data_IF_215722921692
#
_entry.id   IF_215722921692
#
_cell.length_a   1.000
_cell.length_b   1.000
_cell.length_c   1.000
_cell.angle_alpha   90.00
_cell.angle_beta   90.00
_cell.angle_gamma   90.00
#
_symmetry.space_group_name_H-M   'P 1'
#
loop_
_entity.id
_entity.type
_entity.pdbx_description
1 polymer ?
#
# COMPACT_ATOMS: atom_id res chain seq x y z
N UNK A 1 23.91 9.54 -31.05
CA UNK A 1 24.24 10.06 -29.74
C UNK A 1 23.73 10.44 -28.86
N UNK A 2 23.74 10.97 -27.74
CA UNK A 2 22.94 11.17 -26.97
C UNK A 2 22.10 12.07 -27.04
N UNK A 3 22.87 13.44 -27.42
CA UNK A 3 22.43 14.92 -27.96
C UNK A 3 21.28 14.84 -28.71
N UNK A 4 21.38 13.58 -30.12
CA UNK A 4 21.11 13.92 -31.22
C UNK A 4 19.30 13.23 -30.52
N UNK A 5 19.18 12.18 -29.81
CA UNK A 5 18.07 11.61 -29.43
C UNK A 5 17.19 12.77 -28.12
N UNK A 6 18.13 14.02 -27.59
CA UNK A 6 17.57 14.74 -26.95
C UNK A 6 16.87 16.15 -27.94
N UNK A 7 17.61 16.40 -28.73
CA UNK A 7 16.91 17.50 -29.51
C UNK A 7 15.57 16.76 -30.36
N UNK A 8 16.07 15.55 -30.89
CA UNK A 8 14.72 14.99 -31.24
C UNK A 8 13.27 14.65 -30.73
N UNK A 9 13.46 15.02 -29.63
CA UNK A 9 12.22 14.46 -28.51
C UNK A 9 12.25 16.31 -27.62
N UNK A 10 12.61 16.97 -28.06
CA UNK A 10 12.25 18.36 -27.28
C UNK A 10 12.44 19.55 -27.87
N UNK A 11 13.09 19.46 -29.20
CA UNK A 11 12.74 20.94 -30.36
C UNK A 11 11.23 20.86 -30.48
N UNK A 12 10.97 21.62 -30.79
CA UNK A 12 9.62 22.29 -31.66
C UNK A 12 10.13 23.34 -32.62
N UNK A 13 9.35 23.01 -34.05
CA UNK A 13 10.30 24.04 -35.00
C UNK A 13 11.30 23.48 -35.80
N UNK A 14 12.45 22.70 -35.09
CA UNK A 14 13.63 22.20 -35.11
C UNK A 14 14.75 23.47 -34.02
N UNK A 15 13.88 23.93 -32.95
CA UNK A 15 14.31 24.97 -32.56
C UNK A 15 14.19 23.90 -30.82
N UNK A 16 15.44 23.93 -30.12
CA UNK A 16 15.53 23.69 -28.58
C UNK A 16 14.69 24.04 -28.16
N UNK A 17 14.01 24.38 -27.25
CA UNK A 17 13.02 24.73 -26.21
C UNK A 17 13.15 24.02 -24.97
N UNK A 18 14.19 24.66 -23.90
CA UNK A 18 14.20 24.06 -22.60
C UNK A 18 12.99 24.27 -21.78
N UNK A 19 12.55 25.31 -21.73
CA UNK A 19 10.93 24.89 -21.44
C UNK A 19 9.98 23.73 -21.13
N UNK A 20 10.03 23.43 -23.26
CA UNK A 20 9.50 22.49 -23.21
C UNK A 20 10.08 21.21 -22.94
N UNK A 21 11.38 20.99 -22.91
CA UNK A 21 11.62 20.07 -22.65
C UNK A 21 11.87 19.51 -20.60
N UNK A 22 11.67 20.90 -20.26
CA UNK A 22 11.67 20.65 -18.61
C UNK A 22 10.43 20.10 -18.57
N UNK A 23 9.03 20.81 -18.81
CA UNK A 23 7.81 20.58 -18.97
C UNK A 23 7.63 19.02 -19.40
N UNK A 24 8.19 18.57 -20.70
CA UNK A 24 8.12 17.47 -20.98
C UNK A 24 8.26 16.26 -19.69
N UNK A 25 9.35 16.65 -19.33
CA UNK A 25 10.43 15.68 -18.11
C UNK A 25 9.87 15.88 -16.88
N UNK A 26 9.12 16.85 -16.79
CA UNK A 26 7.80 17.09 -15.41
C UNK A 26 6.88 15.71 -15.76
N UNK A 27 6.20 15.99 -16.73
CA UNK A 27 5.19 15.38 -17.23
C UNK A 27 5.00 13.83 -17.32
N UNK A 28 6.43 13.60 -17.92
CA UNK A 28 6.91 11.93 -17.29
C UNK A 28 7.15 11.55 -16.30
N UNK A 29 7.25 12.56 -15.06
CA UNK A 29 7.82 12.64 -14.07
C UNK A 29 6.16 12.31 -13.20
N UNK A 30 5.26 12.66 -13.99
CA UNK A 30 3.94 12.58 -12.73
C UNK A 30 3.75 10.91 -12.84
N UNK A 31 4.18 10.72 -12.03
CA UNK A 31 3.72 8.75 -11.40
C UNK A 31 2.28 9.18 -11.08
N UNK A 32 1.16 8.06 -11.68
CA UNK A 32 0.05 7.57 -12.35
C UNK A 32 -0.66 8.09 -10.89
N UNK A 33 -1.76 7.64 -10.59
CA UNK A 33 -2.21 7.85 -9.65
C UNK A 33 -2.15 6.85 -8.35
N UNK A 34 -1.86 7.44 -7.01
CA UNK A 34 -1.13 6.47 -5.74
C UNK A 34 -2.51 5.87 -5.67
N UNK A 35 -2.39 4.19 -5.66
CA UNK A 35 -3.30 3.35 -5.48
C UNK A 35 -3.64 3.52 -4.27
N UNK A 36 -2.69 3.76 -3.20
CA UNK A 36 -3.14 4.05 -1.68
C UNK A 36 -3.44 5.35 -1.43
N UNK A 37 -4.61 5.52 -0.73
CA UNK A 37 -4.63 7.03 -0.63
C UNK A 37 -4.83 7.04 0.96
N UNK A 38 -3.74 7.86 1.52
CA UNK A 38 -3.86 8.35 2.98
C UNK A 38 -5.28 8.78 3.33
N UNK A 39 -5.91 8.28 4.37
CA UNK A 39 -7.15 8.69 4.70
C UNK A 39 -8.40 7.72 4.51
N UNK A 40 -7.85 6.53 3.42
CA UNK A 40 -8.69 5.55 2.71
C UNK A 40 -9.24 4.63 3.64
N UNK A 41 -10.16 3.51 4.08
CA UNK A 41 -10.69 2.78 4.58
C UNK A 41 -9.30 1.67 4.71
N UNK A 42 -8.74 1.29 3.41
CA UNK A 42 -7.53 0.31 3.38
C UNK A 42 -6.35 0.80 3.73
N UNK A 43 -6.26 2.13 4.03
CA UNK A 43 -4.87 2.41 4.94
C UNK A 43 -5.09 2.55 6.11
N UNK A 44 -6.00 2.31 6.88
CA UNK A 44 -6.37 2.65 7.92
C UNK A 44 -6.24 0.63 8.59
N UNK A 45 -6.49 -0.18 7.77
CA UNK A 45 -6.15 -1.85 7.94
C UNK A 45 -4.91 -1.75 8.27
N UNK A 46 -4.38 -1.00 6.61
CA UNK A 46 -2.96 -1.39 6.77
C UNK A 46 -1.87 -0.75 8.36
N UNK A 47 -2.37 0.42 8.33
CA UNK A 47 -1.92 0.91 9.75
C UNK A 47 -2.11 0.08 11.04
N UNK A 48 -3.10 -0.59 11.02
CA UNK A 48 -3.43 -1.05 12.09
C UNK A 48 -2.97 -2.59 12.08
N UNK A 49 -2.68 -3.26 11.16
CA UNK A 49 -2.35 -4.41 10.55
C UNK A 49 -0.84 -4.61 10.56
N UNK A 50 -0.26 -3.32 10.71
CA UNK A 50 1.60 -2.81 10.69
C UNK A 50 2.13 -2.74 12.53
N UNK A 51 0.77 -2.34 13.19
CA UNK A 51 0.84 -2.25 14.50
C UNK A 51 0.93 -3.56 15.51
N UNK A 52 0.02 -4.17 14.71
CA UNK A 52 -0.01 -5.32 14.88
C UNK A 52 1.35 -6.59 14.80
N UNK A 53 2.28 -5.94 14.26
CA UNK A 53 3.79 -6.86 13.37
C UNK A 53 3.28 -7.25 12.21
N UNK A 54 2.23 -7.37 11.79
CA UNK A 54 2.71 -7.75 10.38
C UNK A 54 3.55 -7.42 8.90
N UNK A 55 4.64 -7.84 8.65
CA UNK A 55 5.06 -7.36 7.49
C UNK A 55 4.07 -6.83 6.36
N UNK A 56 4.43 -5.96 5.47
CA UNK A 56 3.87 -5.62 3.84
C UNK A 56 3.57 -6.79 2.76
N UNK A 57 4.46 -7.89 3.33
CA UNK A 57 4.01 -9.29 2.39
C UNK A 57 2.95 -10.06 2.87
N UNK A 58 3.08 -10.06 4.29
CA UNK A 58 1.95 -10.66 4.63
C UNK A 58 0.28 -10.30 4.70
N UNK A 59 0.68 -8.97 5.01
CA UNK A 59 -0.31 -7.99 4.44
C UNK A 59 -0.53 -8.65 2.83
N UNK A 60 -0.42 -7.98 1.70
CA UNK A 60 -0.55 -7.94 0.79
C UNK A 60 -1.06 -9.36 0.44
N UNK A 61 -0.17 -10.83 0.78
CA UNK A 61 -0.79 -11.91 0.64
C UNK A 61 -2.63 -12.50 1.21
N UNK A 62 -2.86 -11.92 2.58
CA UNK A 62 -3.84 -11.56 2.69
C UNK A 62 -4.68 -11.03 2.06
N UNK A 63 -4.52 -9.42 1.57
CA UNK A 63 -5.32 -9.15 1.08
C UNK A 63 -6.09 -9.75 -0.39
N UNK A 64 -4.86 -10.60 -0.87
CA UNK A 64 -5.24 -11.33 -2.14
C UNK A 64 -6.18 -12.76 -2.09
N UNK A 65 -6.31 -13.01 -0.52
CA UNK A 65 -6.99 -14.12 -0.48
C UNK A 65 -8.40 -13.78 -0.01
N UNK A 66 -8.79 -12.62 -0.23
CA UNK A 66 -10.17 -12.04 -0.19
C UNK A 66 -10.96 -11.56 -1.64
N UNK A 67 -11.15 -12.60 -2.53
CA UNK A 67 -11.17 -12.22 -3.96
C UNK A 67 -12.98 -11.42 -3.72
N UNK A 68 -13.46 -11.69 -2.93
CA UNK A 68 -14.94 -10.63 -2.76
C UNK A 68 -14.53 -9.40 -2.59
N UNK A 69 -13.25 -9.16 -1.95
CA UNK A 69 -12.75 -7.91 -2.14
C UNK A 69 -12.58 -7.16 -3.04
N UNK A 70 -12.70 -5.56 -3.43
CA UNK A 70 -12.85 -5.03 -4.39
C UNK A 70 -11.54 -4.80 -5.35
N UNK A 71 -11.38 -4.95 -6.42
CA UNK A 71 -9.86 -5.24 -6.80
C UNK A 71 -9.02 -4.06 -6.73
N UNK A 72 -9.96 -2.99 -6.46
CA UNK A 72 -9.50 -1.87 -6.03
C UNK A 72 -8.79 -1.75 -4.43
N UNK A 73 -8.82 -2.83 -3.83
CA UNK A 73 -8.25 -3.01 -2.52
C UNK A 73 -7.32 -4.13 -2.39
N UNK A 74 -6.72 -4.58 -3.50
CA UNK A 74 -5.15 -5.23 -3.80
C UNK A 74 -4.28 -4.41 -3.91
N UNK A 75 -3.30 -4.41 -3.03
CA UNK A 75 -2.38 -3.31 -3.09
C UNK A 75 -0.91 -4.71 -2.96
N UNK A 76 0.40 -4.39 -3.62
CA UNK A 76 1.15 -4.62 -3.54
C UNK A 76 2.19 -4.63 -2.10
N UNK A 77 2.73 -5.15 -2.01
CA UNK A 77 4.13 -5.28 -0.71
C UNK A 77 5.01 -3.50 -0.92
N UNK A 78 5.30 -3.52 -2.09
CA UNK A 78 6.19 -2.92 -2.33
C UNK A 78 5.16 -1.23 -2.71
N UNK A 79 4.15 -1.29 -2.96
CA UNK A 79 3.42 0.09 -2.84
C UNK A 79 3.25 0.40 -1.04
N UNK A 80 3.14 -0.50 -0.24
CA UNK A 80 2.61 -0.34 0.95
C UNK A 80 4.19 0.08 1.65
N UNK A 81 5.32 -0.24 0.84
CA UNK A 81 6.74 0.08 1.57
C UNK A 81 6.87 1.57 0.92
N UNK A 82 6.17 1.79 -0.29
CA UNK A 82 6.64 3.28 -0.79
C UNK A 82 5.90 4.40 -0.11
N UNK A 83 4.37 4.04 0.31
CA UNK A 83 3.53 4.76 0.80
C UNK A 83 4.14 5.23 2.42
N UNK A 84 4.62 4.52 2.67
CA UNK A 84 5.32 4.43 4.20
C UNK A 84 6.35 4.79 4.18
N UNK A 85 6.92 5.27 3.09
CA UNK A 85 8.11 6.14 2.85
C UNK A 85 7.85 7.35 2.38
N UNK A 86 7.16 7.61 1.62
CA UNK A 86 6.77 8.92 1.32
C UNK A 86 5.23 9.65 2.28
N UNK A 87 5.18 9.12 3.22
CA UNK A 87 4.51 10.00 4.60
C UNK A 87 5.50 11.15 4.82
N UNK A 88 4.47 12.38 5.47
CA UNK A 88 4.88 13.07 5.86
C UNK A 88 5.93 12.89 6.99
N UNK A 89 7.01 13.81 7.19
CA UNK A 89 7.69 13.38 8.78
C UNK A 89 6.90 13.58 9.67
N UNK A 90 6.65 12.90 10.47
CA UNK A 90 5.73 12.71 11.86
C UNK A 90 5.92 11.33 13.03
N UNK A 91 5.21 11.55 13.86
CA UNK A 91 5.14 10.63 14.91
C UNK A 91 4.73 8.97 14.22
N UNK A 92 3.77 9.18 13.35
CA UNK A 92 2.80 8.19 12.41
C UNK A 92 4.00 7.43 11.87
N UNK A 93 5.31 8.20 11.20
CA UNK A 93 5.73 7.59 10.07
C UNK A 93 6.60 6.84 11.29
N UNK A 94 7.23 7.26 12.04
CA UNK A 94 8.41 6.65 13.03
C UNK A 94 7.88 5.19 13.97
N UNK A 95 6.70 5.29 13.88
CA UNK A 95 5.63 4.29 14.59
C UNK A 95 5.74 2.91 13.57
N UNK A 96 5.03 3.34 12.41
CA UNK A 96 5.29 2.78 11.92
C UNK A 96 6.37 1.96 11.07
N UNK A 97 7.42 2.86 10.88
CA UNK A 97 8.89 2.57 10.85
C UNK A 97 9.40 1.39 11.87
N UNK A 98 9.11 2.29 13.26
CA UNK A 98 9.65 0.83 14.48
C UNK A 98 8.63 -0.34 14.21
N UNK A 99 7.57 -0.48 13.94
CA UNK A 99 7.06 -1.46 13.69
C UNK A 99 7.26 -2.95 12.62
N UNK A 100 7.89 -2.36 11.83
CA UNK A 100 8.35 -2.88 10.68
C UNK A 100 10.26 -3.65 10.78
N UNK A 101 10.32 -2.51 11.69
CA UNK A 101 12.10 -2.87 12.32
C UNK A 101 12.65 -3.70 12.92
N UNK A 102 11.35 -3.86 14.42
CA UNK A 102 11.08 -4.56 15.62
C UNK A 102 10.56 -6.36 14.79
N UNK A 103 10.16 -6.50 13.73
CA UNK A 103 9.30 -7.78 13.40
C UNK A 103 10.88 -8.70 12.84
N UNK A 104 11.90 -7.88 12.63
CA UNK A 104 13.45 -8.86 12.78
C UNK A 104 13.48 -9.16 13.84
N UNK A 105 13.62 -9.02 14.83
CA UNK A 105 13.81 -9.13 16.54
C UNK A 105 12.94 -9.90 17.08
N UNK A 106 11.70 -10.62 16.56
CA UNK A 106 10.48 -10.68 17.16
C UNK A 106 10.06 -12.20 16.92
N UNK A 107 10.63 -12.96 16.25
CA UNK A 107 9.71 -14.29 15.40
C UNK A 107 8.98 -15.11 16.42
N UNK A 108 9.36 -15.22 17.38
CA UNK A 108 9.10 -15.85 18.82
C UNK A 108 7.06 -15.79 19.07
N UNK A 109 7.06 -14.22 19.09
CA UNK A 109 5.44 -13.88 19.37
C UNK A 109 4.34 -14.34 19.17
N UNK A 110 4.21 -15.49 19.54
CA UNK A 110 2.69 -16.23 19.08
C UNK A 110 1.78 -16.36 18.07
N UNK A 111 1.44 -17.14 16.92
CA UNK A 111 1.01 -17.21 15.71
C UNK A 111 -0.43 -17.31 15.85
N UNK A 112 -1.09 -17.47 17.51
CA UNK A 112 -2.47 -17.25 17.67
C UNK A 112 -3.00 -16.14 18.11
N UNK A 113 -2.28 -15.01 18.89
CA UNK A 113 -2.49 -13.63 18.65
C UNK A 113 -2.62 -12.64 17.36
N UNK A 114 -1.78 -12.97 16.78
CA UNK A 114 -1.78 -12.44 15.11
C UNK A 114 -3.04 -12.58 14.58
N UNK A 115 -3.38 -13.94 14.82
CA UNK A 115 -4.91 -14.59 14.29
C UNK A 115 -5.79 -14.04 15.09
N UNK A 116 -5.93 -13.76 16.25
CA UNK A 116 -7.16 -13.44 16.76
C UNK A 116 -6.71 -11.91 16.53
N UNK A 117 -5.94 -11.00 16.40
CA UNK A 117 -5.78 -9.78 15.74
C UNK A 117 -6.37 -9.21 14.16
N UNK A 118 -5.88 -10.38 13.63
CA UNK A 118 -6.39 -10.61 12.27
C UNK A 118 -8.08 -10.15 12.40
N UNK A 119 -8.38 -11.80 12.63
CA UNK A 119 -10.31 -11.40 12.81
C UNK A 119 -10.95 -10.50 13.03
N UNK A 120 -10.66 -9.76 14.30
CA UNK A 120 -10.81 -8.46 14.80
C UNK A 120 -10.88 -7.30 14.23
N UNK A 121 -9.18 -7.05 13.67
CA UNK A 121 -9.18 -6.05 12.38
C UNK A 121 -10.00 -6.33 10.96
N UNK A 122 -9.64 -7.54 10.62
CA UNK A 122 -10.84 -7.73 9.32
C UNK A 122 -12.16 -7.71 9.77
N UNK A 123 -13.07 -8.35 10.86
CA UNK A 123 -13.98 -7.48 11.06
C UNK A 123 -14.50 -6.57 10.92
N UNK A 124 -13.66 -5.10 11.73
CA UNK A 124 -13.72 -4.13 11.65
C UNK A 124 -13.78 -3.41 10.28
N UNK A 125 -12.64 -3.69 9.26
CA UNK A 125 -12.29 -3.52 8.28
C UNK A 125 -13.67 -3.68 7.13
N UNK A 126 -13.98 -4.90 7.44
CA UNK A 126 -15.75 -5.61 6.66
C UNK A 126 -16.71 -5.14 6.90
N UNK A 127 -16.99 -4.79 8.18
CA UNK A 127 -17.83 -3.88 8.70
C UNK A 127 -18.09 -2.70 8.03
N UNK A 128 -16.76 -1.93 7.54
CA UNK A 128 -17.11 -0.65 7.29
C UNK A 128 -16.82 -0.43 5.91
N UNK A 129 -16.90 -1.61 5.09
CA UNK A 129 -17.41 -1.50 3.34
C UNK A 129 -18.91 -1.45 3.41
N UNK A 130 -19.20 -0.55 2.83
CA UNK A 130 -21.17 -0.45 2.44
C UNK A 130 -21.72 -1.36 1.43
N UNK A 131 -20.83 -2.00 0.45
CA UNK A 131 -20.81 -3.26 -0.63
C UNK A 131 -20.71 -4.50 0.07
N UNK A 132 -20.51 -4.95 0.57
CA UNK A 132 -19.89 -6.33 1.17
C UNK A 132 -21.32 -7.16 1.75
N UNK A 133 -21.39 -8.11 1.07
CA UNK A 133 -22.59 -9.09 1.28
C UNK A 133 -22.26 -10.03 2.50
N UNK A 134 -22.91 -9.61 3.55
CA UNK A 134 -22.05 -10.13 4.62
C UNK A 134 -22.73 -12.02 5.08
N UNK A 135 -22.83 -12.49 3.71
CA UNK A 135 -22.88 -13.92 3.59
C UNK A 135 -21.90 -15.16 4.10
N UNK A 136 -21.23 -14.85 4.25
CA UNK A 136 -19.92 -15.72 4.03
C UNK A 136 -19.07 -15.98 5.27
N UNK A 137 -19.08 -15.10 6.78
CA UNK A 137 -18.20 -15.70 7.24
C UNK A 137 -18.70 -16.12 8.76
N UNK A 138 -20.09 -16.29 8.52
CA UNK A 138 -20.34 -17.94 9.42
C UNK A 138 -19.58 -19.06 9.01
N UNK A 139 -18.80 -19.40 8.09
CA UNK A 139 -17.81 -20.57 8.00
C UNK A 139 -16.62 -20.39 8.90
N UNK A 140 -16.07 -20.24 9.26
CA UNK A 140 -14.41 -20.05 9.43
C UNK A 140 -14.27 -19.68 11.06
N UNK A 141 -14.89 -20.53 11.68
CA UNK A 141 -15.01 -21.09 13.21
C UNK A 141 -15.88 -21.89 14.17
N UNK A 142 -14.95 -23.13 13.79
CA UNK A 142 -15.26 -23.95 14.99
C UNK A 142 -13.99 -24.70 14.22
N UNK A 143 -13.41 -24.97 15.81
CA UNK A 143 -12.56 -26.61 16.25
C UNK A 143 -12.81 -27.64 15.97
N UNK A 144 -12.11 -28.70 15.88
CA UNK A 144 -13.13 -30.33 15.78
C UNK A 144 -11.40 -29.77 16.63
#
# INVERSE_FOLDING_TARGET
STIYRELKRNSINDVYQAQYASDNTFARRRRGHRKLKIDSILWKFIVEAIRCLWSPQQIAKRLKRFPDLDQTMNVSHTTIYSTIRALPKGELKKDLLSCLVMKIKSEKLTVNLKKILYYRILKLFMSAQPKFKKEKYRVIGKPI
#
